data_IF_800273042075
#
_entry.id   IF_800273042075
#
_cell.length_a   1.000
_cell.length_b   1.000
_cell.length_c   1.000
_cell.angle_alpha   90.00
_cell.angle_beta   90.00
_cell.angle_gamma   90.00
#
_symmetry.space_group_name_H-M   'P 1'
#
loop_
_entity.id
_entity.type
_entity.pdbx_description
1 polymer ?
#
# COMPACT_ATOMS: atom_id res chain seq x y z
N UNK A 1 26.91 -28.98 27.07
CA UNK A 1 25.46 -28.44 27.53
C UNK A 1 25.83 -26.87 26.71
N UNK A 2 26.48 -26.06 26.57
CA UNK A 2 25.85 -25.16 26.13
C UNK A 2 26.53 -25.01 24.08
N UNK A 3 26.87 -26.01 23.77
CA UNK A 3 27.14 -26.32 22.10
C UNK A 3 25.72 -26.89 21.87
N UNK A 4 24.50 -27.52 22.65
CA UNK A 4 23.34 -27.97 22.42
C UNK A 4 22.56 -26.87 22.52
N UNK A 5 23.04 -25.86 22.87
CA UNK A 5 21.79 -24.74 23.29
C UNK A 5 22.50 -23.78 22.35
N UNK A 6 23.28 -23.66 21.66
CA UNK A 6 23.80 -22.82 20.70
C UNK A 6 23.30 -23.66 19.45
N UNK A 7 23.69 -24.94 18.84
CA UNK A 7 23.38 -25.82 17.83
C UNK A 7 21.45 -25.38 17.52
N UNK A 8 20.93 -25.60 18.98
CA UNK A 8 19.56 -25.41 18.64
C UNK A 8 18.95 -23.85 18.25
N UNK A 9 18.98 -22.71 19.15
CA UNK A 9 19.27 -21.82 18.19
C UNK A 9 19.49 -21.41 16.78
N UNK A 10 20.50 -22.26 16.65
CA UNK A 10 21.40 -21.60 15.27
C UNK A 10 20.37 -22.91 14.48
N UNK A 11 19.38 -23.54 14.54
CA UNK A 11 18.20 -24.60 13.96
C UNK A 11 17.04 -23.64 13.75
N UNK A 12 16.60 -23.02 14.82
CA UNK A 12 15.52 -22.27 15.40
C UNK A 12 15.81 -20.88 13.86
N UNK A 13 16.75 -19.84 13.96
CA UNK A 13 17.34 -18.89 13.57
C UNK A 13 17.19 -19.30 11.88
N UNK A 14 18.12 -20.20 11.29
CA UNK A 14 17.46 -20.61 9.78
C UNK A 14 16.78 -21.33 9.60
N UNK A 15 15.41 -21.83 10.30
CA UNK A 15 14.16 -21.99 10.00
C UNK A 15 14.27 -23.75 9.41
N UNK A 16 15.41 -24.87 10.06
CA UNK A 16 15.27 -25.68 9.40
C UNK A 16 13.97 -26.37 10.09
N UNK A 17 14.17 -26.50 10.97
CA UNK A 17 12.64 -27.53 11.80
C UNK A 17 11.24 -26.88 10.84
N UNK A 18 11.03 -25.46 10.96
CA UNK A 18 9.59 -24.86 10.58
C UNK A 18 9.71 -24.01 9.25
N UNK A 19 10.94 -24.55 8.20
CA UNK A 19 10.91 -23.85 6.93
C UNK A 19 10.65 -22.31 6.59
N UNK A 20 10.73 -21.43 7.63
CA UNK A 20 10.49 -20.33 8.07
C UNK A 20 12.57 -20.07 8.61
N UNK A 21 12.97 -19.00 8.50
CA UNK A 21 14.13 -18.30 8.77
C UNK A 21 13.76 -17.37 9.51
N UNK A 22 14.46 -16.94 10.69
CA UNK A 22 13.90 -15.51 11.52
C UNK A 22 14.10 -14.41 11.02
N UNK A 23 14.68 -13.96 9.90
CA UNK A 23 14.30 -13.00 8.51
C UNK A 23 13.05 -12.57 7.93
N UNK A 24 12.73 -14.20 7.71
CA UNK A 24 10.94 -14.31 7.18
C UNK A 24 9.97 -14.02 8.02
N UNK A 25 10.50 -14.51 9.01
CA UNK A 25 9.28 -14.62 10.14
C UNK A 25 9.56 -12.90 10.63
N UNK A 26 10.39 -12.14 10.91
CA UNK A 26 10.27 -10.73 11.17
C UNK A 26 9.42 -10.14 9.97
N UNK A 27 9.99 -10.08 8.84
CA UNK A 27 9.07 -9.57 7.61
C UNK A 27 7.52 -9.83 7.67
N UNK A 28 7.48 -11.08 7.97
CA UNK A 28 6.01 -11.45 7.88
C UNK A 28 5.17 -10.81 9.11
N UNK A 29 5.81 -10.55 9.83
CA UNK A 29 5.35 -9.97 11.22
C UNK A 29 4.88 -8.30 10.80
N UNK A 30 5.80 -7.94 10.20
CA UNK A 30 5.67 -6.73 9.25
C UNK A 30 5.19 -6.09 8.36
N UNK A 31 4.99 -6.98 7.81
CA UNK A 31 3.73 -7.27 7.00
C UNK A 31 2.28 -7.21 6.71
N UNK A 32 2.15 -8.44 7.94
CA UNK A 32 0.81 -7.89 8.51
C UNK A 32 0.48 -6.92 9.17
N UNK A 33 1.12 -6.42 9.91
CA UNK A 33 1.05 -4.89 10.07
C UNK A 33 0.66 -3.94 9.44
N UNK A 34 1.92 -3.65 7.87
CA UNK A 34 1.40 -2.83 6.96
C UNK A 34 -0.07 -3.47 6.18
N UNK A 35 -0.08 -5.06 6.16
CA UNK A 35 -1.56 -5.37 5.17
C UNK A 35 -2.74 -5.36 6.25
N UNK A 36 -2.62 -5.05 7.44
CA UNK A 36 -3.49 -4.34 8.83
C UNK A 36 -4.17 -3.10 8.65
N UNK A 37 -3.01 -1.94 8.74
CA UNK A 37 -3.43 -0.79 8.08
C UNK A 37 -3.67 -0.51 6.84
N UNK A 38 -3.35 -1.28 6.11
CA UNK A 38 -3.82 -1.28 4.33
C UNK A 38 -5.28 -1.24 4.25
N UNK A 39 -5.61 -2.39 4.70
CA UNK A 39 -7.06 -3.10 4.50
C UNK A 39 -7.72 -1.98 4.99
N UNK A 40 -7.88 -1.34 6.21
CA UNK A 40 -8.89 -0.15 6.55
C UNK A 40 -9.08 0.60 5.05
N UNK A 41 -8.23 1.04 4.81
CA UNK A 41 -7.72 1.93 3.64
C UNK A 41 -8.42 1.60 2.10
N UNK A 42 -8.31 0.24 1.89
CA UNK A 42 -8.52 -0.63 0.83
C UNK A 42 -10.45 -0.65 0.90
N UNK A 43 -10.40 -1.14 1.84
CA UNK A 43 -12.04 -1.41 2.44
C UNK A 43 -13.04 0.00 1.66
N UNK A 44 -12.27 0.89 2.38
CA UNK A 44 -13.20 2.59 2.28
C UNK A 44 -13.10 2.65 1.03
N UNK A 45 -12.03 2.69 0.05
CA UNK A 45 -11.87 2.99 -1.31
C UNK A 45 -12.67 2.14 -2.33
N UNK A 46 -13.21 0.55 -2.04
CA UNK A 46 -13.16 0.11 -2.28
C UNK A 46 -15.31 -0.40 -2.23
N UNK A 47 -15.72 -0.07 -1.51
CA UNK A 47 -16.74 0.62 -0.70
C UNK A 47 -17.41 -0.90 -0.42
N UNK A 48 -16.47 -1.55 0.30
CA UNK A 48 -16.41 -2.48 1.68
C UNK A 48 -16.09 -4.05 0.78
N UNK A 49 -16.25 -3.88 -0.75
CA UNK A 49 -16.16 -4.66 -1.14
C UNK A 49 -14.65 -5.77 -1.23
N UNK A 50 -13.22 -5.11 -1.01
CA UNK A 50 -12.13 -5.68 -1.12
C UNK A 50 -11.76 -5.46 0.11
N UNK A 51 -11.07 -6.55 0.41
CA UNK A 51 -10.04 -6.85 1.89
C UNK A 51 -8.83 -7.51 1.69
N UNK A 52 -7.84 -6.96 2.24
CA UNK A 52 -6.72 -7.24 1.98
C UNK A 52 -5.63 -7.73 2.90
N UNK A 53 -5.56 -9.19 2.45
CA UNK A 53 -4.35 -10.03 3.70
C UNK A 53 -3.74 -10.92 2.82
N UNK A 54 -2.40 -11.14 4.02
CA UNK A 54 -1.72 -12.43 3.65
C UNK A 54 -2.32 -13.37 3.31
N UNK A 55 -1.13 -14.25 2.70
CA UNK A 55 -2.01 -15.49 2.17
C UNK A 55 -1.53 -16.94 3.00
N UNK A 56 -2.31 -17.34 3.41
CA UNK A 56 -1.82 -18.15 4.58
C UNK A 56 -2.19 -19.77 3.68
N UNK A 57 -1.97 -20.81 4.33
CA UNK A 57 -2.19 -22.10 4.13
C UNK A 57 -1.90 -22.71 2.96
N UNK A 58 -1.94 -24.09 2.50
CA UNK A 58 -1.55 -25.18 1.52
C UNK A 58 -1.47 -24.68 0.03
N UNK A 59 -2.19 -23.33 0.15
CA UNK A 59 -2.28 -22.78 -1.26
C UNK A 59 -0.80 -22.50 -1.86
N UNK A 60 -0.07 -21.41 -1.21
CA UNK A 60 0.87 -20.97 -0.97
C UNK A 60 2.05 -21.97 -1.00
N UNK A 61 2.73 -21.78 -1.82
CA UNK A 61 4.48 -22.62 -1.88
C UNK A 61 5.26 -22.04 -1.18
N UNK A 62 5.20 -21.86 0.27
CA UNK A 62 5.87 -21.23 1.30
C UNK A 62 7.42 -21.11 1.17
N UNK A 63 7.94 -22.38 0.62
CA UNK A 63 9.00 -22.71 0.25
C UNK A 63 9.68 -21.42 -1.46
N UNK A 64 8.68 -21.10 -2.03
CA UNK A 64 9.06 -20.38 -3.49
C UNK A 64 9.06 -18.29 -2.70
N UNK A 65 8.01 -18.13 -2.17
CA UNK A 65 7.50 -16.54 -1.50
C UNK A 65 7.56 -16.53 -0.62
N UNK A 66 8.42 -17.47 0.34
CA UNK A 66 8.52 -17.43 2.19
C UNK A 66 7.64 -16.92 2.63
N UNK A 67 5.85 -17.00 1.83
CA UNK A 67 4.92 -16.85 3.12
C UNK A 67 4.53 -15.18 3.08
N UNK A 68 5.21 -14.57 2.06
CA UNK A 68 4.87 -13.05 1.81
C UNK A 68 4.16 -12.22 0.51
N UNK A 69 3.37 -14.01 0.18
CA UNK A 69 2.27 -13.20 -0.78
C UNK A 69 0.99 -12.80 -0.47
N UNK A 70 0.10 -11.94 -0.75
CA UNK A 70 -0.63 -11.12 -0.87
C UNK A 70 -2.09 -11.51 -1.49
N UNK A 71 -3.37 -11.68 -0.46
CA UNK A 71 -4.26 -12.14 -1.14
C UNK A 71 -5.08 -11.05 -1.17
N UNK A 72 -6.49 -10.89 -1.82
CA UNK A 72 -7.86 -10.07 -1.57
C UNK A 72 -9.42 -10.66 -1.42
N UNK A 73 -9.75 -10.82 -0.56
CA UNK A 73 -10.86 -11.56 -0.58
C UNK A 73 -12.15 -10.17 -1.08
N UNK A 74 -12.44 -10.70 -1.92
CA UNK A 74 -13.86 -10.03 -2.70
C UNK A 74 -15.09 -10.47 -1.99
N UNK A 75 -15.89 -9.39 -1.21
CA UNK A 75 -16.62 -9.44 -0.36
C UNK A 75 -17.90 -10.03 -1.17
N UNK A 76 -17.78 -10.10 -2.32
CA UNK A 76 -19.26 -10.15 -3.48
C UNK A 76 -19.24 -11.73 -3.58
N UNK A 77 -18.26 -11.92 -4.02
CA UNK A 77 -17.96 -13.36 -4.63
C UNK A 77 -17.52 -14.59 -3.12
N UNK A 78 -16.97 -13.91 -2.57
CA UNK A 78 -16.74 -14.80 -1.29
C UNK A 78 -15.47 -15.59 -1.13
N UNK A 79 -14.93 -14.68 -1.99
CA UNK A 79 -13.37 -15.72 -2.58
C UNK A 79 -12.37 -14.80 -2.82
N UNK A 80 -11.23 -15.49 -1.89
CA UNK A 80 -9.78 -15.33 -2.26
C UNK A 80 -9.36 -15.20 -3.39
N UNK A 81 -8.52 -14.55 -3.85
CA UNK A 81 -8.12 -14.48 -5.29
C UNK A 81 -6.42 -14.28 -4.74
N UNK A 82 -5.26 -14.20 -5.64
CA UNK A 82 -3.76 -13.69 -5.15
C UNK A 82 -3.55 -12.53 -5.80
N UNK A 83 -3.15 -11.53 -5.07
CA UNK A 83 -3.09 -10.29 -5.51
C UNK A 83 -3.01 -9.46 -7.24
N UNK A 84 -2.02 -10.70 -7.65
CA UNK A 84 -1.94 -10.61 -9.06
C UNK A 84 -2.84 -10.63 -9.83
N UNK A 85 -4.26 -10.97 -9.70
CA UNK A 85 -5.26 -11.44 -10.53
C UNK A 85 -6.11 -9.96 -10.65
N UNK A 86 -5.76 -9.21 -9.59
CA UNK A 86 -6.73 -7.80 -9.53
C UNK A 86 -6.59 -6.93 -11.15
N UNK A 87 -7.57 -6.13 -11.75
CA UNK A 87 -7.49 -5.03 -12.71
C UNK A 87 -6.74 -4.21 -12.52
N UNK A 88 -6.15 -3.70 -13.36
CA UNK A 88 -5.90 -1.95 -13.43
C UNK A 88 -6.20 -1.02 -11.97
N UNK A 89 -7.40 -0.85 -11.98
CA UNK A 89 -8.02 0.04 -10.81
C UNK A 89 -7.81 -0.80 -9.77
N UNK A 90 -8.40 -1.75 -9.59
CA UNK A 90 -8.23 -2.83 -8.32
C UNK A 90 -6.70 -2.47 -7.88
N UNK A 91 -5.83 -2.98 -8.20
CA UNK A 91 -4.03 -2.81 -8.27
C UNK A 91 -3.95 -2.06 -7.67
N UNK A 92 -4.27 -0.35 -8.56
CA UNK A 92 -3.73 0.76 -8.12
C UNK A 92 -4.17 0.70 -6.49
N UNK A 93 -5.55 0.30 -6.10
CA UNK A 93 -6.40 0.82 -5.18
C UNK A 93 -5.17 -0.19 -3.51
N UNK A 94 -5.33 -1.57 -4.23
CA UNK A 94 -4.32 -2.00 -3.21
C UNK A 94 -2.74 -1.61 -2.85
N UNK A 95 -1.95 -1.23 -4.19
CA UNK A 95 -0.91 -0.75 -3.82
C UNK A 95 -0.72 0.73 -3.49
N UNK A 96 -1.97 1.49 -3.16
CA UNK A 96 -2.05 2.78 -3.27
C UNK A 96 -2.15 2.63 -1.21
N UNK A 97 -3.09 1.75 -0.68
CA UNK A 97 -3.51 1.42 0.51
C UNK A 97 -2.16 0.60 1.27
N UNK A 98 -1.61 -0.19 0.56
CA UNK A 98 -0.11 -0.75 0.77
C UNK A 98 0.64 0.43 1.37
N UNK A 99 1.22 0.91 0.19
CA UNK A 99 2.38 2.64 0.30
C UNK A 99 1.70 3.15 1.35
N UNK A 100 0.18 3.45 1.73
CA UNK A 100 -0.30 4.20 3.17
C UNK A 100 0.00 3.62 4.39
N UNK A 101 -0.18 2.50 4.44
CA UNK A 101 0.06 1.32 5.37
C UNK A 101 1.21 1.33 6.02
N UNK A 102 2.27 1.39 4.92
CA UNK A 102 3.56 1.05 5.12
C UNK A 102 4.50 2.15 5.76
N UNK A 103 3.65 3.26 5.37
CA UNK A 103 4.18 4.82 5.71
C UNK A 103 3.44 5.10 7.11
N UNK A 104 2.50 4.52 7.18
CA UNK A 104 2.28 4.45 9.03
C UNK A 104 3.27 3.24 10.08
N UNK A 105 3.35 2.24 9.67
CA UNK A 105 3.98 1.35 9.80
C UNK A 105 5.46 2.09 10.30
N UNK A 106 6.11 2.45 9.23
CA UNK A 106 7.29 2.80 9.18
C UNK A 106 7.92 3.83 10.33
N UNK A 107 6.71 4.86 10.62
CA UNK A 107 6.18 5.70 11.42
C UNK A 107 6.28 5.58 13.07
N UNK A 108 5.44 4.34 13.24
CA UNK A 108 4.91 3.82 14.36
C UNK A 108 6.56 3.00 14.91
N UNK A 109 7.43 2.67 14.18
CA UNK A 109 8.37 1.77 14.48
C UNK A 109 9.75 2.52 14.43
N UNK A 110 9.50 3.81 13.47
CA UNK A 110 10.75 4.58 13.60
C UNK A 110 11.16 5.65 14.83
N UNK A 111 10.30 6.00 15.89
CA UNK A 111 10.07 5.87 17.16
C UNK A 111 10.08 7.93 16.85
N UNK A 112 9.73 8.48 15.87
CA UNK A 112 9.35 10.04 16.23
C UNK A 112 9.93 10.18 14.26
N UNK A 113 9.98 9.62 13.54
CA UNK A 113 10.11 9.77 12.12
C UNK A 113 8.82 10.27 11.18
N UNK A 114 8.72 11.19 11.07
CA UNK A 114 7.47 11.69 10.52
C UNK A 114 7.70 11.95 9.28
N UNK A 115 6.84 11.15 7.77
CA UNK A 115 6.39 11.59 6.77
C UNK A 115 5.46 12.66 6.19
N UNK A 116 6.06 14.30 6.01
CA UNK A 116 5.59 15.12 6.18
C UNK A 116 5.12 15.67 5.01
N UNK A 117 5.64 14.40 4.26
CA UNK A 117 5.28 15.01 2.67
C UNK A 117 5.20 13.29 1.96
N UNK A 118 4.07 12.86 0.60
CA UNK A 118 3.77 12.03 -0.16
C UNK A 118 3.42 12.49 -1.53
N UNK A 119 3.81 11.54 -2.20
CA UNK A 119 3.74 12.21 -3.80
C UNK A 119 3.42 10.35 -4.44
N UNK A 120 2.25 11.09 -5.35
CA UNK A 120 1.29 9.24 -6.11
C UNK A 120 1.55 9.92 -7.11
N UNK A 121 2.17 9.22 -7.98
CA UNK A 121 2.26 9.32 -9.42
C UNK A 121 1.74 8.34 -10.51
N UNK A 122 0.72 9.13 -10.93
CA UNK A 122 -0.27 7.95 -11.70
C UNK A 122 -1.27 7.27 -11.42
N UNK A 123 -2.31 6.70 -12.09
CA UNK A 123 -2.73 5.51 -11.49
C UNK A 123 -4.53 5.52 -11.17
N UNK A 124 -4.98 6.89 -11.19
CA UNK A 124 -5.96 7.65 -11.02
C UNK A 124 -6.85 7.19 -12.25
N UNK A 125 -6.18 7.23 -13.47
CA UNK A 125 -6.93 6.85 -14.65
C UNK A 125 -7.58 5.85 -14.68
N UNK A 126 -7.22 4.69 -14.05
CA UNK A 126 -7.88 3.56 -14.33
C UNK A 126 -8.74 3.48 -13.37
N UNK A 127 -9.08 4.40 -12.39
CA UNK A 127 -10.90 4.22 -11.94
C UNK A 127 -11.78 4.66 -12.48
N UNK A 128 -13.06 4.22 -12.36
CA UNK A 128 -14.24 5.01 -12.22
C UNK A 128 -14.88 5.78 -11.33
N UNK A 129 -15.50 6.73 -11.47
CA UNK A 129 -15.71 8.26 -10.79
C UNK A 129 -16.50 7.61 -9.48
N UNK A 130 -17.09 6.49 -9.27
CA UNK A 130 -17.50 6.45 -7.69
C UNK A 130 -15.50 5.79 -7.14
N UNK A 131 -15.47 5.26 -7.59
CA UNK A 131 -13.86 4.84 -7.13
C UNK A 131 -13.08 6.08 -6.66
N UNK A 132 -13.01 6.97 -7.92
CA UNK A 132 -11.83 7.90 -7.64
C UNK A 132 -12.61 8.96 -6.42
N UNK A 133 -14.04 9.01 -6.46
CA UNK A 133 -14.26 9.75 -5.05
C UNK A 133 -13.83 8.95 -3.67
N UNK A 134 -14.29 7.78 -3.66
CA UNK A 134 -13.70 7.08 -2.73
C UNK A 134 -12.21 7.56 -2.07
N UNK A 135 -11.50 7.14 -3.40
CA UNK A 135 -9.80 7.25 -3.21
C UNK A 135 -9.60 9.11 -2.64
N UNK A 136 -10.27 9.70 -3.12
CA UNK A 136 -9.62 10.86 -2.90
C UNK A 136 -10.30 11.25 -1.67
N UNK A 137 -11.37 11.18 -1.19
CA UNK A 137 -11.92 11.06 0.25
C UNK A 137 -11.00 10.69 1.13
N UNK A 138 -10.03 9.52 0.93
CA UNK A 138 -9.44 8.75 2.17
C UNK A 138 -8.15 9.88 1.95
N UNK A 139 -7.73 10.08 0.68
CA UNK A 139 -6.59 11.34 0.70
C UNK A 139 -6.57 12.36 1.47
N UNK A 140 -7.88 13.09 1.31
CA UNK A 140 -8.28 14.57 1.87
C UNK A 140 -8.15 13.71 3.53
N UNK A 141 -9.00 13.06 4.14
CA UNK A 141 -8.80 12.73 5.04
C UNK A 141 -7.24 12.56 6.48
N UNK A 142 -6.42 11.81 4.95
CA UNK A 142 -4.80 12.02 5.66
C UNK A 142 -3.93 12.97 5.04
N UNK A 143 -4.87 14.04 4.88
CA UNK A 143 -4.07 15.48 4.51
C UNK A 143 -4.47 16.23 6.45
N UNK A 144 -5.62 15.81 6.57
CA UNK A 144 -5.59 16.47 8.42
C UNK A 144 -4.92 16.10 9.30
N UNK A 145 -4.05 15.13 8.80
CA UNK A 145 -3.32 14.27 9.78
C UNK A 145 -1.82 15.15 9.66
N UNK A 146 -1.79 16.46 9.26
CA UNK A 146 -0.41 17.33 8.78
C UNK A 146 0.08 16.35 7.90
N UNK A 147 0.08 16.19 6.75
CA UNK A 147 0.79 15.64 5.68
C UNK A 147 0.01 15.98 4.47
N UNK A 148 1.33 16.60 3.81
CA UNK A 148 0.94 17.29 2.03
C UNK A 148 0.74 15.96 1.38
N UNK A 149 -0.07 16.32 0.66
CA UNK A 149 0.03 14.76 -0.33
C UNK A 149 0.28 15.47 -1.55
N UNK A 150 0.86 15.30 -2.41
CA UNK A 150 0.93 15.65 -3.94
C UNK A 150 0.77 14.35 -4.75
N UNK A 151 -0.21 14.82 -5.68
CA UNK A 151 -1.09 13.93 -7.08
C UNK A 151 0.15 14.15 -8.09
N UNK A 152 0.72 13.67 -9.14
CA UNK A 152 0.62 13.66 -10.02
C UNK A 152 -0.35 13.36 -11.14
N UNK A 153 -0.78 13.92 -12.00
CA UNK A 153 -1.74 13.00 -12.68
C UNK A 153 -2.32 13.29 -14.26
N UNK A 154 -3.17 13.25 -14.97
CA UNK A 154 -3.26 14.00 -16.20
C UNK A 154 -4.93 13.85 -16.34
N UNK A 155 -5.31 13.64 -15.27
CA UNK A 155 -7.08 13.39 -15.31
C UNK A 155 -7.50 14.32 -14.60
N UNK A 156 -8.27 15.03 -15.83
CA UNK A 156 -9.16 16.40 -15.81
C UNK A 156 -10.03 16.50 -14.82
N UNK A 157 -10.42 15.24 -13.91
CA UNK A 157 -11.29 14.78 -12.86
C UNK A 157 -10.98 15.24 -11.89
N UNK A 158 -9.39 15.05 -11.44
CA UNK A 158 -8.68 15.51 -10.61
C UNK A 158 -8.17 17.33 -10.58
N UNK A 159 -8.27 17.57 -11.88
CA UNK A 159 -7.92 19.39 -11.09
C UNK A 159 -9.28 20.12 -10.61
N UNK A 160 -9.89 19.54 -10.99
CA UNK A 160 -11.33 20.46 -10.52
C UNK A 160 -11.90 20.35 -9.30
N UNK A 161 -11.01 18.74 -8.47
CA UNK A 161 -11.19 18.36 -7.18
C UNK A 161 -9.79 19.61 -6.33
N UNK A 162 -9.36 19.65 -6.81
CA UNK A 162 -7.42 19.98 -5.79
C UNK A 162 -7.47 21.68 -6.58
N UNK A 163 -7.66 22.72 -5.23
CA UNK A 163 -7.55 23.48 -4.95
C UNK A 163 -6.17 24.42 -5.61
N UNK A 164 -5.15 23.66 -5.14
CA UNK A 164 -3.73 24.10 -5.36
C UNK A 164 -3.26 23.34 -6.05
N UNK A 165 -2.06 23.92 -7.53
CA UNK A 165 -1.79 23.51 -8.66
C UNK A 165 -0.81 23.64 -9.32
N UNK A 166 0.16 22.77 -9.38
CA UNK A 166 1.26 23.25 -10.29
C UNK A 166 1.11 22.53 -11.90
N UNK A 167 0.84 23.61 -12.26
CA UNK A 167 0.61 23.31 -13.89
C UNK A 167 2.12 23.54 -14.80
N UNK A 168 2.18 22.10 -15.46
CA UNK A 168 3.93 22.45 -16.46
C UNK A 168 3.09 22.42 -17.53
N UNK A 169 3.48 23.54 -18.42
CA UNK A 169 3.67 23.59 -19.70
C UNK A 169 4.51 23.35 -20.56
N UNK A 170 4.94 22.43 -21.54
CA UNK A 170 5.59 22.32 -22.74
C UNK A 170 5.20 23.28 -23.69
N UNK A 171 6.84 23.52 -23.97
CA UNK A 171 6.79 24.67 -24.62
C UNK A 171 8.07 24.55 -25.49
N UNK A 172 8.73 25.81 -26.73
CA UNK A 172 9.43 24.86 -27.79
C UNK A 172 11.06 25.35 -26.85
N UNK A 173 10.82 25.80 -26.33
CA UNK A 173 12.62 26.66 -25.23
C UNK A 173 12.53 25.66 -24.29
N UNK A 174 11.26 24.84 -23.54
CA UNK A 174 11.67 23.74 -22.29
C UNK A 174 10.26 23.72 -21.81
N UNK A 175 10.32 23.53 -20.89
CA UNK A 175 9.33 22.93 -19.80
C UNK A 175 9.11 24.73 -18.49
N UNK A 176 7.57 24.99 -18.34
CA UNK A 176 7.47 26.13 -17.66
C UNK A 176 6.65 25.76 -16.87
N UNK A 177 6.26 25.78 -15.47
CA UNK A 177 5.83 25.69 -14.17
C UNK A 177 5.48 26.97 -13.64
N UNK A 178 3.87 26.49 -13.17
CA UNK A 178 3.46 28.35 -12.46
C UNK A 178 2.20 27.06 -11.90
N UNK A 179 2.25 27.92 -10.48
CA UNK A 179 1.45 27.43 -9.47
C UNK A 179 -0.15 28.57 -9.62
N UNK A 180 -0.97 27.45 -9.29
CA UNK A 180 -2.85 27.85 -10.04
C UNK A 180 -3.17 27.55 -8.12
N UNK A 181 -3.71 28.74 -7.56
CA UNK A 181 -5.01 28.58 -6.60
C UNK A 181 -6.26 29.33 -7.12
N UNK A 182 -7.23 28.19 -6.93
CA UNK A 182 -8.71 28.61 -6.97
C UNK A 182 -9.32 28.94 -5.86
N UNK A 183 -9.45 30.39 -5.93
CA UNK A 183 -9.65 30.71 -4.26
C UNK A 183 -11.10 30.59 -4.03
#
# INVERSE_FOLDING_TARGET
>A
KKHAVIGGLYMVIRGTETGVNLERFVLGALLDDVTRKADVRLSVMSGGRYQLQRARGERVDARKTGGLDLEVMDSYTGKSRVASTLSGGETFLASLSLALGLADVVQEYAGGVHLDSMFIDEGFGSLDQETLDLAMKTLIAMQGQNRMIGIISHVSELEERITTRLRIEKTQRGSIAAFEIDG
#
